data_IF_649169430054
#
_entry.id   IF_649169430054
#
_cell.length_a   1.000
_cell.length_b   1.000
_cell.length_c   1.000
_cell.angle_alpha   90.00
_cell.angle_beta   90.00
_cell.angle_gamma   90.00
#
_symmetry.space_group_name_H-M   'P 1'
#
loop_
_entity.id
_entity.type
_entity.pdbx_description
1 polymer ?
#
# COMPACT_ATOMS: atom_id res chain seq x y z
N UNK A 1 8.07 -1.18 4.46
CA UNK A 1 9.31 -1.08 6.05
C UNK A 1 9.02 -1.90 7.07
N UNK A 2 8.53 -2.92 7.63
CA UNK A 2 8.28 -4.35 8.53
C UNK A 2 9.26 -4.89 7.89
N UNK A 3 9.34 -5.40 6.90
CA UNK A 3 9.59 -6.60 5.88
C UNK A 3 11.04 -6.45 6.00
N UNK A 4 11.68 -5.31 5.56
CA UNK A 4 12.95 -4.79 5.47
C UNK A 4 13.40 -4.66 7.29
N UNK A 5 12.50 -4.66 8.22
CA UNK A 5 13.30 -4.33 9.37
C UNK A 5 13.36 -5.80 9.75
N UNK A 6 12.40 -6.58 10.08
CA UNK A 6 12.51 -8.18 10.28
C UNK A 6 13.82 -9.11 9.65
N UNK A 7 14.05 -8.44 9.09
CA UNK A 7 15.17 -9.12 7.39
C UNK A 7 16.26 -9.16 8.36
N UNK A 8 16.75 -7.52 8.51
CA UNK A 8 17.83 -6.92 9.25
C UNK A 8 18.07 -7.28 10.93
N UNK A 9 16.76 -7.45 11.27
CA UNK A 9 16.95 -7.88 12.46
C UNK A 9 17.62 -9.49 12.86
N UNK A 10 16.83 -10.55 11.93
CA UNK A 10 17.23 -11.62 11.79
C UNK A 10 18.74 -12.10 11.20
N UNK A 11 18.88 -11.42 10.46
CA UNK A 11 20.67 -11.52 9.96
C UNK A 11 21.13 -10.93 11.66
N UNK A 12 21.05 -9.55 12.16
CA UNK A 12 21.49 -9.47 13.16
C UNK A 12 21.79 -10.27 14.40
N UNK A 13 20.69 -11.19 14.76
CA UNK A 13 20.44 -11.96 15.48
C UNK A 13 20.52 -13.24 15.26
N UNK A 14 20.61 -13.79 14.46
CA UNK A 14 21.45 -14.89 13.99
C UNK A 14 19.93 -16.28 13.72
N UNK A 15 18.93 -15.45 14.13
CA UNK A 15 17.50 -16.11 13.89
C UNK A 15 16.15 -15.06 13.33
N UNK A 16 14.96 -16.48 12.63
CA UNK A 16 14.20 -15.57 11.77
C UNK A 16 13.25 -15.11 12.79
N UNK A 17 13.14 -13.48 12.24
CA UNK A 17 12.15 -12.86 12.63
C UNK A 17 11.01 -12.38 11.63
N UNK A 18 9.81 -13.05 11.99
CA UNK A 18 8.89 -12.81 11.11
C UNK A 18 8.01 -11.44 11.07
N UNK A 19 7.16 -11.11 9.81
CA UNK A 19 6.20 -9.81 9.78
C UNK A 19 4.90 -10.25 10.56
N UNK A 20 5.12 -9.64 11.43
CA UNK A 20 3.28 -9.69 12.28
C UNK A 20 2.26 -8.90 11.84
N UNK A 21 1.45 -8.43 12.13
CA UNK A 21 0.06 -7.64 11.80
C UNK A 21 0.25 -6.41 11.72
N UNK A 22 0.39 -5.64 10.72
CA UNK A 22 0.31 -4.14 10.70
C UNK A 22 -0.79 -3.63 10.61
N UNK A 23 -0.80 -2.53 11.92
CA UNK A 23 -1.86 -1.99 12.25
C UNK A 23 -2.04 -0.79 12.26
N UNK A 24 -3.22 0.17 11.26
CA UNK A 24 -2.74 1.57 11.21
C UNK A 24 -4.13 2.03 12.23
N UNK A 25 -3.82 2.81 13.02
CA UNK A 25 -4.37 3.32 14.01
C UNK A 25 -4.67 5.10 13.60
N UNK A 26 -5.67 5.96 13.21
CA UNK A 26 -6.05 7.14 12.92
C UNK A 26 -6.85 7.75 13.15
N UNK A 27 -6.68 8.45 14.41
CA UNK A 27 -8.02 9.46 14.92
C UNK A 27 -8.92 10.02 14.30
N UNK A 28 -8.97 10.38 13.04
CA UNK A 28 -9.74 10.97 12.12
C UNK A 28 -9.37 10.46 10.59
N UNK A 29 -10.50 9.67 9.61
CA UNK A 29 -10.72 8.81 8.38
C UNK A 29 -11.45 10.46 8.12
N UNK A 30 -11.06 11.15 7.36
CA UNK A 30 -11.56 12.23 6.46
C UNK A 30 -11.51 11.85 4.57
N UNK A 31 -12.60 12.09 3.91
CA UNK A 31 -12.26 12.06 2.53
C UNK A 31 -13.70 13.70 2.22
N UNK A 32 -12.79 14.40 1.32
CA UNK A 32 -13.01 15.26 0.66
C UNK A 32 -14.30 15.53 0.19
N UNK A 33 -15.01 16.05 0.10
CA UNK A 33 -16.53 16.06 -0.40
C UNK A 33 -16.52 15.98 -2.35
N UNK A 34 -15.39 16.43 -2.92
CA UNK A 34 -14.87 16.53 -4.00
C UNK A 34 -14.69 14.97 -4.76
N UNK A 35 -14.17 14.35 -3.98
CA UNK A 35 -13.39 12.69 -3.78
C UNK A 35 -15.01 12.09 -3.79
N UNK A 36 -16.04 12.34 -3.58
CA UNK A 36 -17.30 11.72 -3.32
C UNK A 36 -17.84 11.03 -3.87
N UNK A 37 -17.96 10.92 -4.97
CA UNK A 37 -18.75 9.97 -6.27
C UNK A 37 -17.36 9.23 -7.21
N UNK A 38 -16.32 9.21 -6.58
CA UNK A 38 -14.98 8.43 -6.99
C UNK A 38 -15.17 7.21 -5.88
N UNK A 39 -15.40 7.46 -4.26
CA UNK A 39 -15.38 7.03 -3.50
C UNK A 39 -16.65 6.15 -3.56
N UNK A 40 -17.90 6.41 -3.89
CA UNK A 40 -19.32 5.95 -4.02
C UNK A 40 -19.25 4.34 -4.95
N UNK A 41 -18.45 4.49 -5.77
CA UNK A 41 -17.52 3.35 -6.16
C UNK A 41 -17.46 2.45 -5.49
N UNK A 42 -16.48 2.61 -4.47
CA UNK A 42 -15.70 1.93 -3.55
C UNK A 42 -16.30 1.28 -2.72
N UNK A 43 -17.59 1.95 -1.68
CA UNK A 43 -18.16 1.67 -1.27
C UNK A 43 -19.47 0.47 -1.60
N UNK A 44 -19.79 0.62 -3.23
CA UNK A 44 -20.93 -0.16 -3.59
C UNK A 44 -19.71 -1.89 -3.80
N UNK A 45 -18.39 -1.98 -3.80
CA UNK A 45 -17.54 -3.37 -3.76
C UNK A 45 -17.69 -3.35 -2.42
N UNK A 46 -17.61 -2.61 -1.27
CA UNK A 46 -17.39 -3.12 0.24
C UNK A 46 -19.23 -3.74 0.22
N UNK A 47 -19.81 -3.05 -0.38
CA UNK A 47 -21.51 -3.95 0.12
C UNK A 47 -21.83 -5.25 -0.47
N UNK A 48 -20.84 -5.56 -1.99
CA UNK A 48 -21.21 -6.47 -2.96
C UNK A 48 -20.48 -7.99 -3.09
N UNK A 49 -18.55 -7.53 -2.47
CA UNK A 49 -18.06 -8.12 -2.84
C UNK A 49 -18.06 -9.15 -1.67
N UNK A 50 -17.32 -10.11 -1.54
CA UNK A 50 -16.68 -11.44 -0.54
C UNK A 50 -15.44 -10.68 -0.03
N UNK A 51 -14.65 -11.18 1.67
CA UNK A 51 -13.95 -10.37 1.69
C UNK A 51 -12.36 -11.25 1.28
N UNK A 52 -12.54 -12.11 0.53
CA UNK A 52 -11.24 -12.82 -0.42
C UNK A 52 -11.46 -11.49 -1.81
N UNK A 53 -12.39 -11.19 -2.57
CA UNK A 53 -12.48 -10.37 -3.36
C UNK A 53 -12.34 -9.03 -3.31
N UNK A 54 -11.79 -8.74 -2.04
CA UNK A 54 -11.53 -7.25 -1.53
C UNK A 54 -10.27 -7.22 -0.96
N UNK A 55 -9.40 -8.17 -0.57
CA UNK A 55 -8.15 -8.26 -0.38
C UNK A 55 -7.46 -9.00 -0.96
N UNK A 56 -6.52 -8.41 -1.10
CA UNK A 56 -5.16 -9.17 -1.90
C UNK A 56 -3.64 -9.05 -1.46
N UNK A 57 -3.32 -10.19 -1.88
CA UNK A 57 -1.89 -10.62 -1.40
C UNK A 57 -0.99 -9.73 -2.06
N UNK A 58 0.35 -9.34 -1.30
CA UNK A 58 1.29 -8.70 -1.62
C UNK A 58 1.98 -9.27 -3.60
N UNK A 59 1.91 -10.41 -4.11
CA UNK A 59 2.22 -11.67 -5.44
C UNK A 59 1.36 -11.04 -5.53
N UNK A 60 0.19 -10.86 -5.46
CA UNK A 60 -1.40 -10.62 -6.63
C UNK A 60 -0.89 -9.04 -6.90
N UNK A 61 -0.26 -7.89 -5.92
CA UNK A 61 -0.32 -6.95 -6.57
C UNK A 61 0.97 -6.61 -6.68
N UNK A 62 2.13 -7.38 -7.03
CA UNK A 62 3.59 -7.42 -7.12
C UNK A 62 3.41 -6.43 -8.32
N UNK A 63 2.56 -7.12 -9.50
CA UNK A 63 2.97 -6.79 -11.05
C UNK A 63 2.27 -4.74 -11.18
N UNK A 64 1.25 -4.48 -10.36
CA UNK A 64 1.09 -3.32 -10.09
C UNK A 64 2.02 -2.52 -9.22
N UNK A 65 2.50 -2.72 -8.34
CA UNK A 65 3.32 -2.18 -7.76
C UNK A 65 4.98 -1.76 -8.36
N UNK A 66 4.91 -2.60 -9.20
CA UNK A 66 6.45 -2.20 -9.95
C UNK A 66 6.14 -1.28 -11.11
N UNK A 67 5.01 -1.32 -11.80
CA UNK A 67 4.28 -0.55 -12.76
C UNK A 67 3.92 1.09 -12.26
N UNK A 68 3.38 0.99 -10.88
CA UNK A 68 4.22 2.52 -9.96
C UNK A 68 4.85 2.90 -9.58
N UNK A 69 6.09 1.85 -9.96
CA UNK A 69 7.45 2.64 -9.25
C UNK A 69 7.91 2.85 -10.49
N UNK A 70 7.91 3.20 -11.97
CA UNK A 70 8.49 3.25 -12.99
C UNK A 70 7.74 4.78 -13.20
N UNK A 71 6.48 4.92 -12.97
CA UNK A 71 5.63 5.95 -12.84
C UNK A 71 6.44 6.91 -12.36
N UNK A 72 6.67 6.78 -10.93
CA UNK A 72 6.62 8.06 -9.66
C UNK A 72 8.11 7.96 -10.08
N UNK A 73 9.14 7.27 -10.81
CA UNK A 73 10.50 7.81 -11.20
C UNK A 73 10.79 8.48 -12.20
N UNK A 74 9.54 8.24 -13.44
CA UNK A 74 9.45 9.43 -14.14
C UNK A 74 8.93 10.57 -13.45
N UNK A 75 8.27 10.52 -13.21
CA UNK A 75 7.42 12.00 -12.06
C UNK A 75 8.85 13.26 -11.28
N UNK A 76 9.54 12.03 -10.71
CA UNK A 76 10.44 12.98 -9.76
C UNK A 76 11.38 13.38 -10.60
N UNK A 77 12.01 12.70 -11.68
CA UNK A 77 12.90 12.94 -12.99
C UNK A 77 12.32 14.26 -13.42
N UNK A 78 10.94 14.79 -13.83
CA UNK A 78 10.01 15.72 -14.69
C UNK A 78 10.54 16.65 -12.90
N UNK A 79 10.44 16.33 -11.96
CA UNK A 79 10.28 17.08 -10.71
C UNK A 79 11.87 18.05 -10.53
N UNK A 80 12.44 16.93 -10.93
CA UNK A 80 13.79 17.63 -10.57
C UNK A 80 14.34 18.43 -11.62
N UNK A 81 13.86 18.15 -12.77
CA UNK A 81 14.42 18.77 -14.65
C UNK A 81 13.86 20.26 -14.09
N UNK A 82 12.67 20.80 -13.24
CA UNK A 82 12.02 21.67 -13.00
C UNK A 82 12.93 22.81 -12.28
N UNK A 83 13.39 22.01 -11.59
CA UNK A 83 14.28 22.94 -10.26
C UNK A 83 15.20 23.36 -10.91
#
# INVERSE_FOLDING_TARGET
>A
LQRMVAERLSERLGREIRVGQYNHMVDSYHIYGSYFDEFDAFLKTVEVRSWEDRTWTAAEMQPLIEEARERIEKSLERDRAKR
#
